data_IF_306711842485
#
_entry.id   IF_306711842485
#
_cell.length_a   1.000
_cell.length_b   1.000
_cell.length_c   1.000
_cell.angle_alpha   90.00
_cell.angle_beta   90.00
_cell.angle_gamma   90.00
#
_symmetry.space_group_name_H-M   'P 1'
#
loop_
_entity.id
_entity.type
_entity.pdbx_description
1 polymer ?
#
# COMPACT_ATOMS: atom_id res chain seq x y z
N UNK A 1 -18.53 -4.79 6.36
CA UNK A 1 -17.94 -6.43 7.18
C UNK A 1 -16.70 -6.12 5.71
N UNK A 2 -15.26 -6.77 6.09
CA UNK A 2 -14.85 -6.91 4.36
C UNK A 2 -14.66 -7.98 3.71
N UNK A 3 -15.43 -9.45 4.26
CA UNK A 3 -15.58 -10.22 3.26
C UNK A 3 -16.07 -9.49 1.94
N UNK A 4 -17.61 -9.09 2.75
CA UNK A 4 -18.28 -9.10 1.57
C UNK A 4 -17.76 -7.63 0.68
N UNK A 5 -17.00 -6.55 1.27
CA UNK A 5 -16.42 -5.74 0.40
C UNK A 5 -15.27 -6.18 -0.85
N UNK A 6 -14.82 -7.28 -0.23
CA UNK A 6 -13.64 -7.81 -1.08
C UNK A 6 -14.29 -8.65 -2.30
N UNK A 7 -15.86 -9.42 -2.39
CA UNK A 7 -16.42 -10.17 -2.82
C UNK A 7 -17.00 -9.51 -3.76
N UNK A 8 -16.98 -7.86 -3.62
CA UNK A 8 -17.73 -7.66 -4.41
C UNK A 8 -16.91 -6.94 -5.86
N UNK A 9 -17.28 -7.18 -6.75
CA UNK A 9 -16.95 -6.69 -8.27
C UNK A 9 -17.19 -5.15 -8.27
N UNK A 10 -15.67 -4.49 -8.29
CA UNK A 10 -15.59 -3.18 -8.43
C UNK A 10 -14.82 -2.78 -10.13
N UNK A 11 -16.22 -1.72 -10.90
CA UNK A 11 -15.78 -1.02 -12.00
C UNK A 11 -15.52 0.14 -11.63
N UNK A 12 -15.08 0.62 -10.51
CA UNK A 12 -14.81 2.48 -10.50
C UNK A 12 -13.06 2.52 -10.68
N UNK A 13 -12.64 3.27 -11.38
CA UNK A 13 -11.40 3.98 -11.34
C UNK A 13 -11.65 5.17 -11.30
N UNK A 14 -10.80 6.01 -11.05
CA UNK A 14 -10.13 7.58 -10.92
C UNK A 14 -9.15 7.30 -10.52
N UNK A 15 -7.88 6.57 -10.59
CA UNK A 15 -6.62 7.09 -11.04
C UNK A 15 -6.03 5.53 -11.89
N UNK A 16 -5.00 6.51 -13.14
CA UNK A 16 -4.72 5.49 -13.85
C UNK A 16 -2.82 5.45 -14.06
N UNK A 17 -2.51 4.61 -14.14
CA UNK A 17 -1.25 4.51 -14.83
C UNK A 17 -1.29 3.40 -15.96
N UNK A 18 0.18 3.70 -16.51
CA UNK A 18 0.27 2.42 -17.78
C UNK A 18 -0.05 1.60 -17.58
N UNK A 19 0.46 0.38 -16.18
CA UNK A 19 0.39 -0.39 -16.12
C UNK A 19 -1.08 -1.50 -15.55
N UNK A 20 -1.82 -0.42 -14.54
CA UNK A 20 -2.84 -0.66 -13.77
C UNK A 20 -3.37 0.29 -13.54
N UNK A 21 -4.39 0.33 -12.75
CA UNK A 21 -5.80 1.72 -12.51
C UNK A 21 -6.37 0.88 -10.94
N UNK A 22 -6.76 1.81 -10.03
CA UNK A 22 -7.41 1.46 -9.50
C UNK A 22 -8.70 2.51 -8.85
N UNK A 23 -9.02 2.80 -7.75
CA UNK A 23 -10.26 3.31 -7.23
C UNK A 23 -9.83 4.22 -6.07
N UNK A 24 -9.73 5.43 -6.12
CA UNK A 24 -9.54 6.45 -4.67
C UNK A 24 -10.84 6.85 -3.74
N UNK A 25 -11.51 6.14 -2.57
CA UNK A 25 -12.67 6.13 -2.48
C UNK A 25 -12.53 7.99 -1.98
N UNK A 26 -13.64 8.36 -2.06
CA UNK A 26 -14.00 9.87 -1.97
C UNK A 26 -13.56 9.91 -0.12
N UNK A 27 -12.94 11.68 -0.27
CA UNK A 27 -12.18 11.89 0.93
C UNK A 27 -10.84 11.26 1.68
N UNK A 28 -10.08 10.54 0.39
CA UNK A 28 -9.31 10.11 0.35
C UNK A 28 -8.34 10.79 -0.55
N UNK A 29 -6.89 11.28 -0.32
CA UNK A 29 -5.86 11.83 -1.53
C UNK A 29 -4.56 11.96 -1.27
N UNK A 30 -4.01 11.90 -2.48
CA UNK A 30 -2.71 11.63 -2.18
C UNK A 30 -1.62 12.85 -1.47
N UNK A 31 -0.70 12.19 -0.62
CA UNK A 31 0.13 13.42 -0.02
C UNK A 31 1.44 13.28 -1.20
N UNK A 32 1.77 12.01 -1.60
CA UNK A 32 2.85 12.09 -2.71
C UNK A 32 2.47 10.65 -3.38
N UNK A 33 3.05 10.73 -4.98
CA UNK A 33 3.18 9.64 -5.20
C UNK A 33 3.90 9.19 -6.79
N UNK A 34 4.47 7.97 -6.60
CA UNK A 34 5.37 7.77 -7.93
C UNK A 34 4.60 6.57 -9.19
N UNK A 35 5.47 5.91 -9.65
CA UNK A 35 4.88 4.83 -10.32
C UNK A 35 4.29 3.66 -9.76
N UNK A 36 4.52 3.14 -8.79
CA UNK A 36 4.37 2.16 -7.94
C UNK A 36 3.85 2.26 -6.56
N UNK A 37 4.36 3.64 -6.23
CA UNK A 37 4.18 3.89 -4.80
C UNK A 37 3.19 5.56 -4.17
N UNK A 38 2.64 5.27 -3.26
CA UNK A 38 2.18 6.54 -2.89
C UNK A 38 1.63 6.80 -1.23
N UNK A 39 1.88 7.75 -0.90
CA UNK A 39 1.43 8.24 0.28
C UNK A 39 -0.02 8.80 0.09
N UNK A 40 -0.96 8.04 0.62
CA UNK A 40 -2.22 8.80 0.83
C UNK A 40 -2.81 9.21 2.22
N UNK A 41 -3.63 9.81 2.30
CA UNK A 41 -4.69 10.45 3.30
C UNK A 41 -6.06 10.38 3.56
N UNK A 42 -6.54 10.04 4.57
CA UNK A 42 -7.81 10.24 4.60
C UNK A 42 -8.34 11.20 5.27
N UNK A 43 -10.03 11.89 5.25
CA UNK A 43 -10.53 13.50 6.03
C UNK A 43 -10.19 13.44 7.47
N UNK A 44 -9.95 12.10 8.10
CA UNK A 44 -9.55 12.12 9.76
C UNK A 44 -7.99 11.97 9.85
N UNK A 45 -6.82 12.52 8.44
CA UNK A 45 -5.82 12.48 8.33
C UNK A 45 -5.31 11.17 8.77
N UNK A 46 -5.76 10.05 8.98
CA UNK A 46 -4.90 9.08 8.33
C UNK A 46 -3.99 8.68 7.51
N UNK A 47 -2.45 8.21 7.36
CA UNK A 47 -1.81 7.83 6.18
C UNK A 47 -1.93 6.26 6.25
N UNK A 48 -2.02 6.19 4.50
CA UNK A 48 -1.62 5.00 3.62
C UNK A 48 -0.73 5.13 3.27
N UNK A 49 0.38 3.69 3.21
CA UNK A 49 1.22 3.77 2.14
C UNK A 49 0.90 2.66 1.46
N UNK A 50 0.98 2.91 0.12
CA UNK A 50 0.05 1.87 -0.71
C UNK A 50 1.36 1.57 -1.86
N UNK A 51 1.79 0.33 -2.07
CA UNK A 51 2.56 -0.13 -3.10
C UNK A 51 1.88 -1.27 -4.06
N UNK A 52 2.07 -1.02 -5.66
CA UNK A 52 1.88 -1.82 -6.55
C UNK A 52 2.97 -2.71 -6.76
N UNK A 53 2.44 -3.90 -6.85
CA UNK A 53 3.74 -5.13 -7.30
C UNK A 53 3.42 -5.45 -8.32
N UNK A 54 3.78 -4.47 -9.52
CA UNK A 54 3.60 -5.16 -11.05
C UNK A 54 4.02 -6.36 -11.30
N UNK A 55 5.76 -6.79 -10.78
CA UNK A 55 6.03 -7.18 -11.05
C UNK A 55 5.68 -8.63 -10.58
N UNK A 56 5.25 -8.60 -9.23
CA UNK A 56 4.88 -10.37 -8.78
C UNK A 56 3.95 -10.69 -9.52
N UNK A 57 3.21 -9.73 -9.79
CA UNK A 57 1.25 -10.01 -10.64
C UNK A 57 1.87 -10.15 -12.34
N UNK A 58 2.76 -9.85 -12.44
CA UNK A 58 3.24 -10.54 -14.49
C UNK A 58 4.10 -11.76 -13.87
N UNK A 59 4.62 -12.17 -13.26
CA UNK A 59 5.38 -13.65 -13.03
C UNK A 59 4.01 -14.09 -12.09
N UNK A 60 3.22 -13.73 -11.63
CA UNK A 60 2.14 -14.45 -10.88
C UNK A 60 2.71 -15.48 -9.89
N UNK A 61 3.81 -14.61 -9.08
CA UNK A 61 3.74 -14.74 -8.03
C UNK A 61 3.27 -14.88 -6.26
N UNK A 62 2.76 -16.25 -5.98
CA UNK A 62 2.34 -16.83 -5.45
C UNK A 62 2.59 -16.27 -3.61
N UNK A 63 1.27 -15.90 -2.69
CA UNK A 63 1.55 -15.46 -1.61
C UNK A 63 1.66 -16.52 -0.69
N UNK A 64 2.52 -16.36 0.02
CA UNK A 64 2.80 -17.17 1.16
C UNK A 64 2.92 -16.90 2.70
N UNK A 65 1.99 -16.26 2.65
CA UNK A 65 1.77 -15.64 4.07
C UNK A 65 1.14 -16.89 4.87
N UNK A 66 1.78 -16.92 6.03
CA UNK A 66 1.31 -17.50 7.24
C UNK A 66 0.66 -17.01 8.39
N UNK A 67 -0.87 -17.33 8.95
CA UNK A 67 -1.37 -16.60 9.94
C UNK A 67 -0.60 -16.79 11.54
N UNK A 68 -0.84 -15.18 11.95
CA UNK A 68 0.38 -14.46 12.62
C UNK A 68 -0.85 -15.00 14.22
N UNK A 69 -0.42 -16.17 15.20
CA UNK A 69 -1.86 -16.31 16.07
C UNK A 69 -1.56 -15.05 17.10
N UNK A 70 -0.09 -14.86 17.06
CA UNK A 70 -0.09 -13.64 18.01
C UNK A 70 -0.09 -11.90 17.82
N UNK A 71 -1.12 -12.02 16.35
CA UNK A 71 -1.07 -10.55 16.08
C UNK A 71 -2.36 -10.10 16.48
N UNK A 72 -3.07 -9.33 17.00
CA UNK A 72 -4.54 -8.47 16.93
C UNK A 72 -5.34 -9.40 16.48
N UNK A 73 -5.08 -9.26 15.05
CA UNK A 73 -5.92 -9.82 14.18
C UNK A 73 -5.33 -10.31 12.90
N UNK A 74 -5.09 -11.39 11.91
CA UNK A 74 -3.97 -11.94 11.07
C UNK A 74 -5.61 -12.92 10.49
N UNK A 75 -5.31 -12.81 9.20
CA UNK A 75 -6.19 -13.37 8.03
C UNK A 75 -5.88 -13.71 6.85
N UNK A 76 -5.80 -15.13 5.84
CA UNK A 76 -5.56 -15.10 5.08
C UNK A 76 -7.30 -14.66 3.83
N UNK A 77 -6.84 -14.02 2.96
CA UNK A 77 -7.70 -13.63 2.12
C UNK A 77 -7.84 -14.50 0.64
N UNK A 78 -9.15 -14.87 -0.06
CA UNK A 78 -8.99 -15.26 -1.29
C UNK A 78 -10.57 -14.93 -1.78
N UNK A 79 -10.47 -14.22 -2.45
CA UNK A 79 -11.73 -13.30 -2.70
C UNK A 79 -11.59 -13.43 -4.53
N UNK A 80 -12.87 -13.40 -5.16
CA UNK A 80 -12.92 -13.42 -6.61
C UNK A 80 -11.37 -13.46 -7.59
N UNK A 81 -11.11 -14.64 -7.35
CA UNK A 81 -9.40 -14.89 -8.02
C UNK A 81 -8.44 -14.54 -7.66
N UNK A 82 -8.54 -13.57 -6.29
CA UNK A 82 -7.51 -12.76 -5.98
C UNK A 82 -7.01 -13.41 -4.04
N UNK A 83 -6.02 -13.47 -4.19
CA UNK A 83 -5.42 -13.99 -2.44
C UNK A 83 -4.46 -12.58 -2.45
N UNK A 84 -4.47 -12.89 -0.54
CA UNK A 84 -3.74 -12.00 0.11
C UNK A 84 -3.87 -12.14 1.74
N UNK A 85 -3.64 -11.46 2.11
CA UNK A 85 -3.62 -11.51 3.96
C UNK A 85 -4.20 -10.00 4.83
N UNK A 86 -4.77 -9.70 5.63
CA UNK A 86 -4.43 -8.86 6.46
C UNK A 86 -3.82 -9.12 7.60
N UNK A 87 -2.93 -8.57 8.87
CA UNK A 87 -2.68 -8.58 9.61
C UNK A 87 -3.07 -7.15 10.57
N UNK A 88 -3.18 -6.79 11.58
CA UNK A 88 -3.02 -6.08 12.53
C UNK A 88 -2.40 -6.03 13.83
N UNK A 89 -1.32 -5.48 14.26
CA UNK A 89 -0.77 -5.59 15.25
C UNK A 89 -1.08 -4.61 15.88
N UNK A 90 -1.14 -4.42 17.35
CA UNK A 90 -1.14 -3.49 18.63
C UNK A 90 0.76 -2.90 18.75
N UNK A 91 1.01 -1.86 18.47
CA UNK A 91 1.84 -0.97 18.04
C UNK A 91 1.54 0.38 19.54
N UNK A 92 1.85 -0.24 20.67
CA UNK A 92 1.33 0.99 22.31
C UNK A 92 0.00 0.94 21.91
N UNK A 93 -0.30 2.67 22.03
CA UNK A 93 -1.58 2.83 21.77
C UNK A 93 -2.52 3.07 20.70
N UNK A 94 -1.61 2.46 19.33
CA UNK A 94 -2.16 2.23 18.12
C UNK A 94 -2.18 0.80 17.40
N UNK A 95 -2.64 1.22 15.88
CA UNK A 95 -2.63 -0.20 15.63
C UNK A 95 -1.86 0.00 14.16
N UNK A 96 -1.30 -0.77 14.16
CA UNK A 96 0.07 -0.85 12.76
C UNK A 96 -1.05 -2.10 11.70
N UNK A 97 -1.93 -1.63 10.35
CA UNK A 97 -2.03 -2.93 9.67
C UNK A 97 -1.13 -2.81 8.63
N UNK A 98 -0.88 -4.23 8.33
CA UNK A 98 -0.87 -4.37 6.81
C UNK A 98 -1.58 -5.01 5.68
N UNK A 99 -1.83 -4.85 4.66
CA UNK A 99 -3.07 -5.11 3.82
C UNK A 99 -2.87 -5.41 2.69
N UNK A 100 -2.52 -6.53 2.61
CA UNK A 100 -1.98 -7.44 1.28
C UNK A 100 -3.36 -8.24 0.29
N UNK A 101 -3.72 -7.48 -1.04
CA UNK A 101 -4.55 -7.84 -1.39
C UNK A 101 -4.50 -7.66 -3.32
N UNK A 102 -4.25 -8.93 -4.20
CA UNK A 102 -4.28 -8.58 -5.45
C UNK A 102 -2.89 -7.97 -6.25
N UNK A 103 -1.93 -8.40 -5.60
CA UNK A 103 -0.60 -7.40 -5.84
C UNK A 103 -0.74 -6.62 -5.56
N UNK A 104 -1.21 -5.86 -4.44
CA UNK A 104 -1.24 -4.25 -4.19
C UNK A 104 -0.86 -4.53 -2.09
N UNK A 105 -0.74 -3.63 -1.85
CA UNK A 105 0.00 -3.86 -0.14
C UNK A 105 -0.72 -2.22 0.21
N UNK A 106 -1.29 -2.13 1.47
CA UNK A 106 -1.21 -1.02 1.97
C UNK A 106 -1.06 -0.91 3.46
N UNK A 107 -0.47 -0.24 4.23
CA UNK A 107 0.31 -0.14 5.33
C UNK A 107 -0.07 0.66 6.25
N UNK A 108 -0.80 0.97 7.60
CA UNK A 108 -0.92 2.03 8.28
C UNK A 108 -1.23 1.78 9.35
N UNK A 109 -0.63 3.32 10.74
CA UNK A 109 -0.68 3.33 11.68
C UNK A 109 -1.80 4.39 12.23
N UNK A 110 -2.88 3.31 13.09
CA UNK A 110 -4.08 4.26 13.15
C UNK A 110 -4.60 4.06 14.77
N UNK A 111 -5.08 4.96 14.89
CA UNK A 111 -6.00 5.08 16.22
C UNK A 111 -7.35 3.98 16.28
N UNK A 112 -7.50 3.25 17.39
CA UNK A 112 -8.47 2.47 17.46
C UNK A 112 -9.80 3.03 17.20
N UNK A 113 -10.26 4.20 17.39
CA UNK A 113 -11.72 5.11 16.44
C UNK A 113 -11.54 4.78 15.33
N UNK A 114 -10.48 4.81 14.26
CA UNK A 114 -10.50 4.86 13.01
C UNK A 114 -10.22 3.96 12.43
N UNK A 115 -9.62 2.74 13.05
CA UNK A 115 -9.38 1.06 12.64
C UNK A 115 -10.48 0.28 11.16
N UNK A 116 -11.75 0.72 12.02
CA UNK A 116 -12.67 -0.11 10.73
C UNK A 116 -12.84 0.58 9.76
N UNK A 117 -12.80 2.28 9.46
CA UNK A 117 -12.56 2.95 8.21
C UNK A 117 -11.68 3.10 7.85
N UNK A 118 -10.64 3.07 8.56
CA UNK A 118 -9.09 2.69 7.42
C UNK A 118 -9.11 1.51 6.81
N UNK A 119 -9.35 -0.17 7.63
CA UNK A 119 -9.83 -1.13 6.66
C UNK A 119 -10.89 -1.34 5.53
N UNK A 120 -11.95 -0.51 5.95
CA UNK A 120 -13.02 -0.41 4.66
C UNK A 120 -12.04 0.03 3.42
N UNK A 121 -11.54 1.26 3.95
CA UNK A 121 -10.67 2.23 2.55
C UNK A 121 -9.89 1.16 2.03
N UNK A 122 -9.00 0.83 2.38
CA UNK A 122 -8.13 0.08 2.43
C UNK A 122 -8.91 -1.27 1.35
N UNK A 123 -10.22 -2.11 1.72
CA UNK A 123 -10.66 -2.70 0.69
C UNK A 123 -11.12 -1.96 -0.35
N UNK A 124 -11.35 -1.16 -0.34
CA UNK A 124 -12.59 0.18 -1.92
C UNK A 124 -10.95 -0.12 -2.77
N UNK A 125 -9.75 0.31 -1.83
CA UNK A 125 -8.35 0.44 -2.75
C UNK A 125 -8.03 -0.91 -3.78
N UNK A 126 -7.85 -1.60 -2.71
CA UNK A 126 -7.36 -3.20 -3.31
C UNK A 126 -8.15 -3.81 -3.95
N UNK A 127 -9.05 -4.14 -4.07
CA UNK A 127 -10.09 -4.67 -4.68
C UNK A 127 -10.48 -4.03 -5.95
N UNK A 128 -10.28 -2.70 -6.13
CA UNK A 128 -10.12 -2.24 -7.36
C UNK A 128 -8.72 -2.32 -8.13
N UNK A 129 -7.61 -2.68 -7.92
CA UNK A 129 -6.31 -2.60 -8.44
C UNK A 129 -7.14 -3.63 -10.05
N UNK A 130 -6.59 -3.05 -10.99
CA UNK A 130 -6.73 -3.59 -12.54
C UNK A 130 -5.56 -3.61 -12.91
N UNK A 131 -4.69 -4.68 -13.78
CA UNK A 131 -3.59 -4.63 -14.12
C UNK A 131 -3.75 -5.12 -15.75
N UNK A 132 -2.90 -4.22 -16.75
CA UNK A 132 -2.99 -4.09 -17.82
C UNK A 132 -1.77 -4.69 -18.48
N UNK A 133 -2.20 -6.03 -18.75
CA UNK A 133 -1.07 -6.87 -19.03
C UNK A 133 -0.03 -6.75 -20.12
N UNK A 134 -0.83 -6.10 -21.23
CA UNK A 134 -0.32 -5.84 -22.69
C UNK A 134 0.91 -4.26 -22.55
N UNK A 135 0.65 -3.68 -21.53
CA UNK A 135 0.97 -2.32 -21.00
C UNK A 135 2.42 -3.57 -20.34
N UNK A 136 2.14 -4.36 -19.17
CA UNK A 136 3.10 -4.17 -18.17
C UNK A 136 4.07 -5.37 -19.08
N UNK A 137 4.07 -6.05 -19.84
CA UNK A 137 4.41 -7.09 -20.58
C UNK A 137 5.10 -5.83 -21.51
N UNK A 138 5.40 -5.37 -22.24
CA UNK A 138 5.75 -4.50 -22.63
C UNK A 138 7.21 -3.11 -22.14
N UNK A 139 6.59 -2.98 -20.46
CA UNK A 139 7.39 -2.25 -19.64
C UNK A 139 8.48 -3.04 -19.02
N UNK A 140 8.02 -4.32 -18.58
CA UNK A 140 9.22 -5.46 -17.79
C UNK A 140 9.93 -5.95 -18.95
N UNK A 141 9.41 -6.17 -19.87
CA UNK A 141 9.99 -7.24 -21.49
C UNK A 141 11.16 -7.93 -21.13
N UNK A 142 12.48 -7.98 -21.81
CA UNK A 142 13.41 -8.59 -21.59
C UNK A 142 14.46 -7.97 -20.32
N UNK A 143 13.92 -7.03 -19.61
CA UNK A 143 14.51 -6.59 -18.32
C UNK A 143 14.20 -7.25 -17.36
N UNK A 144 13.28 -8.61 -17.54
CA UNK A 144 12.83 -9.22 -16.27
C UNK A 144 13.82 -9.43 -15.54
N UNK A 145 14.90 -9.98 -15.52
CA UNK A 145 15.65 -10.72 -14.38
C UNK A 145 16.30 -9.44 -13.71
N UNK A 146 16.83 -8.48 -13.88
CA UNK A 146 17.12 -7.70 -13.21
C UNK A 146 16.22 -7.00 -11.87
N UNK A 147 15.55 -6.28 -12.42
CA UNK A 147 14.10 -5.83 -11.91
C UNK A 147 13.80 -6.92 -10.58
N UNK A 148 13.84 -8.42 -10.89
CA UNK A 148 13.26 -9.49 -9.86
C UNK A 148 14.32 -9.98 -8.88
N UNK A 149 15.30 -9.52 -8.76
CA UNK A 149 16.43 -9.30 -7.89
C UNK A 149 16.34 -8.54 -7.15
N UNK A 150 16.23 -6.97 -7.29
CA UNK A 150 15.96 -6.07 -6.71
C UNK A 150 15.02 -6.13 -5.76
N UNK A 151 13.59 -6.34 -6.21
CA UNK A 151 12.37 -6.27 -5.66
C UNK A 151 12.06 -7.93 -4.40
N UNK A 152 12.78 -8.74 -5.08
CA UNK A 152 13.10 -9.65 -3.84
C UNK A 152 13.63 -9.47 -2.46
N UNK A 153 14.64 -8.22 -3.16
CA UNK A 153 15.02 -7.84 -1.84
C UNK A 153 15.00 -6.77 -0.91
N UNK A 154 14.10 -6.22 -1.61
CA UNK A 154 13.14 -5.44 -0.44
C UNK A 154 12.09 -6.11 0.15
N UNK A 155 11.74 -6.81 -0.37
CA UNK A 155 10.73 -7.93 0.41
C UNK A 155 11.18 -9.24 1.35
N UNK A 156 12.32 -9.84 1.45
CA UNK A 156 12.99 -10.26 2.00
C UNK A 156 13.53 -9.76 3.21
N UNK A 157 14.25 -8.56 2.70
CA UNK A 157 15.37 -7.76 3.88
C UNK A 157 14.06 -7.56 5.00
N UNK A 158 12.84 -7.45 4.74
CA UNK A 158 11.71 -6.62 5.42
C UNK A 158 10.85 -7.65 6.45
N UNK A 159 10.88 -8.86 5.73
CA UNK A 159 10.82 -10.06 6.79
C UNK A 159 11.18 -10.17 7.98
N UNK A 160 12.73 -10.02 7.97
CA UNK A 160 14.10 -10.14 8.82
C UNK A 160 14.39 -9.44 9.99
N UNK A 161 13.73 -7.77 9.14
CA UNK A 161 14.06 -6.91 10.08
C UNK A 161 12.62 -6.32 10.65
N UNK A 162 12.38 -5.68 11.98
CA UNK A 162 11.69 -5.32 12.56
C UNK A 162 11.22 -3.43 11.89
N UNK A 163 12.25 -3.11 10.89
CA UNK A 163 12.16 -2.05 10.21
C UNK A 163 11.40 -1.70 9.50
N UNK A 164 9.64 -1.65 9.74
CA UNK A 164 8.47 -1.41 8.82
C UNK A 164 8.74 -0.03 7.81
N UNK A 165 8.55 -0.46 6.88
CA UNK A 165 8.25 0.71 5.58
C UNK A 165 7.77 2.19 6.16
N UNK A 166 7.28 2.19 7.83
CA UNK A 166 7.15 3.76 8.44
C UNK A 166 8.38 3.74 9.06
N UNK A 167 8.88 2.89 9.40
CA UNK A 167 10.08 3.46 10.48
C UNK A 167 10.72 4.29 9.42
N UNK A 168 11.02 4.21 8.18
CA UNK A 168 11.71 4.26 7.05
C UNK A 168 11.46 5.44 6.53
N UNK A 169 9.87 5.97 6.32
CA UNK A 169 9.76 7.13 6.01
C UNK A 169 8.94 8.27 6.89
N UNK A 170 9.08 7.95 8.32
CA UNK A 170 9.44 8.85 9.64
C UNK A 170 10.71 9.26 9.64
N UNK A 171 11.91 8.81 9.42
CA UNK A 171 13.20 9.31 9.26
C UNK A 171 12.99 10.24 8.10
N UNK A 172 12.45 9.82 6.98
CA UNK A 172 12.17 10.59 5.67
C UNK A 172 12.00 12.36 5.91
N UNK A 173 10.53 12.32 6.50
CA UNK A 173 9.27 13.15 6.82
C UNK A 173 9.91 14.37 7.87
N UNK A 174 10.89 13.68 8.92
CA UNK A 174 11.36 14.76 9.80
C UNK A 174 12.89 15.23 9.07
N UNK A 175 13.12 15.42 8.11
CA UNK A 175 14.71 15.79 8.01
C UNK A 175 14.44 16.68 6.49
N UNK A 176 13.54 16.59 5.42
CA UNK A 176 13.07 16.94 4.25
C UNK A 176 11.56 18.47 4.64
N UNK A 177 11.01 17.75 5.47
CA UNK A 177 9.82 18.44 5.38
C UNK A 177 10.31 20.00 6.26
N UNK A 178 11.09 19.80 7.15
CA UNK A 178 11.57 20.78 7.82
C UNK A 178 12.42 22.48 6.93
N UNK A 179 13.20 21.61 5.93
CA UNK A 179 14.06 22.41 4.97
C UNK A 179 13.15 23.37 4.36
N UNK A 180 12.44 22.46 3.47
CA UNK A 180 11.74 23.22 2.60
C UNK A 180 10.74 24.30 3.37
N UNK A 181 9.99 24.17 4.80
CA UNK A 181 9.41 24.99 5.31
C UNK A 181 10.23 26.25 5.97
N UNK A 182 11.36 26.10 5.94
CA UNK A 182 12.70 27.18 6.45
C UNK A 182 13.15 27.72 4.81
N UNK A 183 12.96 27.07 3.93
CA UNK A 183 13.47 27.76 2.36
C UNK A 183 12.27 28.76 1.93
N UNK A 184 10.68 28.45 2.74
CA UNK A 184 9.65 29.43 1.94
C UNK A 184 9.80 30.23 3.32
N UNK A 185 10.47 30.21 4.30
CA UNK A 185 10.41 31.56 4.90
C UNK A 185 11.22 32.54 4.68
N UNK A 186 11.83 32.83 3.56
CA UNK A 186 13.03 33.88 3.61
C UNK A 186 12.38 35.14 2.36
N UNK A 187 10.92 34.22 1.74
CA UNK A 187 10.44 35.09 0.52
C UNK A 187 9.48 36.41 0.42
N UNK A 188 9.49 36.38 1.90
CA UNK A 188 8.16 37.06 2.50
C UNK A 188 8.32 38.69 2.69
N UNK A 189 9.74 39.01 2.52
CA UNK A 189 10.07 40.87 2.98
C UNK A 189 11.02 41.25 1.98
N UNK A 190 9.89 41.46 0.82
CA UNK A 190 10.59 42.38 -0.14
C UNK A 190 9.56 43.20 -1.19
#
# INVERSE_FOLDING_TARGET
>A
NMKTLLSEKSNLYNVFYGGYKYYLPKGVGFISKDDYNAVIKDSNGNKYYFYVDAISYYHKVENTYEINKEAHYSKKLDYNNKNGYIQIDEEGSKYFIQFVYNYAKLEALVDKKDLASVVDNMCYILRSVKFNDKVLESLIGENTLDYKEENYSLFDAKSSNKETFLGVVEKYETDDYKKDLEDEKIDLNN
#
